data_IF_734486195577
#
_entry.id   IF_734486195577
#
_cell.length_a   1.000
_cell.length_b   1.000
_cell.length_c   1.000
_cell.angle_alpha   90.00
_cell.angle_beta   90.00
_cell.angle_gamma   90.00
#
_symmetry.space_group_name_H-M   'P 1'
#
loop_
_entity.id
_entity.type
_entity.pdbx_description
1 polymer ?
2 non-polymer ?
3 water ?
#
# COMPACT_ATOMS: atom_id res chain seq x y z
N UNK A 30 9.95 -12.06 27.59
CA UNK A 30 11.27 -12.68 27.27
C UNK A 30 12.16 -12.85 28.51
N UNK A 31 11.87 -13.88 29.29
CA UNK A 31 12.67 -14.24 30.49
C UNK A 31 12.67 -15.75 30.73
N UNK A 32 13.37 -16.47 29.85
CA UNK A 32 13.30 -17.93 29.82
C UNK A 32 14.54 -18.59 30.41
N UNK A 33 15.19 -17.89 31.35
CA UNK A 33 16.46 -18.32 31.93
C UNK A 33 17.45 -18.77 30.87
N UNK A 34 17.79 -17.81 30.00
CA UNK A 34 18.74 -18.01 28.91
C UNK A 34 20.18 -18.09 29.42
N UNK A 35 21.06 -18.67 28.60
CA UNK A 35 22.46 -18.87 28.97
C UNK A 35 23.33 -17.66 28.65
N UNK A 36 24.61 -17.78 29.02
CA UNK A 36 25.61 -16.76 28.76
C UNK A 36 26.10 -16.75 27.31
N UNK A 37 25.58 -17.63 26.48
CA UNK A 37 25.88 -17.60 25.05
C UNK A 37 24.78 -16.86 24.31
N UNK A 38 23.56 -16.98 24.83
CA UNK A 38 22.35 -16.49 24.17
C UNK A 38 22.25 -14.96 24.03
N UNK A 39 22.25 -14.25 25.15
CA UNK A 39 22.18 -12.78 25.19
C UNK A 39 23.11 -12.09 24.20
N UNK A 40 24.32 -12.64 24.03
CA UNK A 40 25.32 -12.08 23.13
C UNK A 40 25.03 -12.39 21.66
N UNK A 41 24.44 -13.55 21.40
CA UNK A 41 23.99 -13.88 20.05
C UNK A 41 22.85 -12.97 19.63
N UNK A 42 22.00 -12.62 20.60
CA UNK A 42 20.94 -11.63 20.41
C UNK A 42 21.55 -10.26 20.11
N UNK A 43 22.64 -9.95 20.81
CA UNK A 43 23.38 -8.70 20.61
C UNK A 43 23.82 -8.48 19.16
N UNK A 44 24.13 -9.57 18.46
CA UNK A 44 24.61 -9.47 17.06
C UNK A 44 23.46 -9.26 16.08
N UNK A 45 22.27 -9.71 16.47
CA UNK A 45 21.09 -9.67 15.61
C UNK A 45 20.29 -8.38 15.84
N UNK A 46 20.30 -7.89 17.08
CA UNK A 46 19.65 -6.62 17.40
C UNK A 46 20.40 -5.45 16.76
N UNK A 47 21.72 -5.56 16.71
CA UNK A 47 22.56 -4.63 15.96
C UNK A 47 22.43 -4.88 14.45
N UNK A 48 21.71 -5.92 14.10
CA UNK A 48 21.29 -6.15 12.71
C UNK A 48 19.86 -5.66 12.50
N UNK A 49 19.14 -5.49 13.62
CA UNK A 49 17.75 -5.04 13.61
C UNK A 49 17.64 -3.51 13.66
N UNK A 50 18.72 -2.84 14.07
CA UNK A 50 18.74 -1.39 14.20
C UNK A 50 19.41 -0.71 13.00
N UNK A 51 20.74 -0.85 12.91
CA UNK A 51 21.58 -0.09 11.98
C UNK A 51 21.25 -0.33 10.50
N UNK A 52 21.84 -1.37 9.91
CA UNK A 52 21.69 -1.69 8.47
C UNK A 52 20.25 -1.51 7.98
N UNK A 53 19.30 -1.90 8.82
CA UNK A 53 17.88 -1.73 8.57
C UNK A 53 17.48 -0.27 8.82
N UNK A 54 17.80 0.59 7.86
CA UNK A 54 17.66 2.05 8.03
C UNK A 54 16.27 2.52 8.45
N UNK A 55 16.22 3.17 9.62
CA UNK A 55 14.95 3.58 10.25
C UNK A 55 14.46 5.02 9.94
N UNK A 56 15.36 6.02 9.86
CA UNK A 56 14.85 7.39 9.85
C UNK A 56 14.91 8.16 8.50
N UNK A 57 13.75 8.57 7.96
CA UNK A 57 13.73 9.64 6.97
C UNK A 57 13.60 10.99 7.68
N UNK A 58 14.58 11.87 7.48
CA UNK A 58 14.75 13.07 8.32
C UNK A 58 13.81 14.26 8.06
N UNK A 59 13.09 14.24 6.94
CA UNK A 59 12.25 15.37 6.55
C UNK A 59 10.74 15.12 6.74
N UNK A 60 10.36 13.86 6.91
CA UNK A 60 8.96 13.48 7.05
C UNK A 60 8.43 13.74 8.46
N UNK A 61 9.31 13.60 9.45
CA UNK A 61 8.98 13.96 10.83
C UNK A 61 8.70 15.46 10.99
N UNK A 62 9.13 16.25 10.01
CA UNK A 62 8.70 17.63 9.87
C UNK A 62 7.27 17.66 9.30
N UNK A 63 7.03 16.89 8.24
CA UNK A 63 5.72 16.82 7.59
C UNK A 63 4.59 16.56 8.57
N UNK A 64 4.70 15.47 9.35
CA UNK A 64 3.69 15.16 10.37
C UNK A 64 3.44 16.40 11.22
N UNK A 65 4.52 17.01 11.68
CA UNK A 65 4.45 18.25 12.46
C UNK A 65 3.65 19.29 11.68
N UNK A 66 4.04 19.52 10.43
CA UNK A 66 3.41 20.52 9.56
C UNK A 66 1.88 20.36 9.44
N UNK A 67 1.42 19.12 9.28
CA UNK A 67 -0.02 18.86 9.11
C UNK A 67 -0.80 19.07 10.41
N UNK A 68 -0.22 18.64 11.52
CA UNK A 68 -0.84 18.77 12.84
C UNK A 68 -0.78 20.22 13.36
N UNK A 69 0.34 20.89 13.08
CA UNK A 69 0.59 22.25 13.54
C UNK A 69 -0.04 23.32 12.64
N UNK A 70 -1.04 22.94 11.86
CA UNK A 70 -1.80 23.86 11.02
C UNK A 70 -3.15 24.15 11.65
N UNK A 71 -3.65 25.38 11.45
CA UNK A 71 -4.95 25.78 12.00
C UNK A 71 -6.09 25.27 11.17
N UNK A 72 -5.79 24.91 9.92
CA UNK A 72 -6.80 24.35 9.04
C UNK A 72 -6.39 22.95 8.52
N UNK A 73 -7.14 21.93 8.96
CA UNK A 73 -6.80 20.53 8.67
C UNK A 73 -7.32 20.02 7.31
N UNK A 74 -6.44 19.42 6.52
CA UNK A 74 -6.79 18.86 5.21
C UNK A 74 -6.29 17.40 5.07
N UNK A 75 -7.23 16.47 4.89
CA UNK A 75 -6.94 15.02 4.91
C UNK A 75 -5.92 14.60 3.85
N UNK A 76 -6.20 14.92 2.59
CA UNK A 76 -5.30 14.64 1.46
C UNK A 76 -3.83 15.00 1.71
N UNK A 77 -3.56 16.04 2.49
CA UNK A 77 -2.16 16.38 2.83
C UNK A 77 -1.55 15.28 3.70
N UNK A 78 -2.37 14.76 4.62
CA UNK A 78 -2.02 13.65 5.52
C UNK A 78 -2.12 12.27 4.84
N UNK A 79 -3.21 12.02 4.13
CA UNK A 79 -3.39 10.82 3.29
C UNK A 79 -2.19 10.52 2.40
N UNK A 80 -1.53 11.56 1.89
CA UNK A 80 -0.48 11.42 0.89
C UNK A 80 0.91 11.62 1.46
N UNK A 81 0.97 11.81 2.77
CA UNK A 81 2.20 11.76 3.52
C UNK A 81 2.37 10.33 4.07
N UNK A 82 1.35 9.87 4.81
CA UNK A 82 1.18 8.49 5.26
C UNK A 82 1.77 7.43 4.31
N UNK A 83 1.26 7.34 3.08
CA UNK A 83 1.61 6.25 2.18
C UNK A 83 3.02 6.36 1.59
N UNK A 84 3.66 7.51 1.76
CA UNK A 84 5.09 7.65 1.45
C UNK A 84 5.83 6.94 2.58
N UNK A 85 5.18 6.89 3.74
CA UNK A 85 5.63 6.12 4.89
C UNK A 85 4.98 4.72 4.84
N UNK A 86 5.12 4.05 3.70
CA UNK A 86 4.68 2.67 3.55
C UNK A 86 5.89 1.82 3.23
N UNK A 87 6.72 2.30 2.30
CA UNK A 87 8.00 1.69 1.96
C UNK A 87 8.84 1.48 3.24
N UNK A 88 8.87 2.50 4.10
CA UNK A 88 9.68 2.48 5.31
C UNK A 88 9.09 1.59 6.40
N UNK A 89 7.79 1.67 6.59
CA UNK A 89 7.14 0.94 7.66
C UNK A 89 6.87 -0.52 7.32
N UNK A 90 6.67 -0.80 6.02
CA UNK A 90 6.54 -2.17 5.51
C UNK A 90 7.86 -2.94 5.63
N UNK A 91 8.93 -2.40 5.03
CA UNK A 91 10.26 -3.00 5.11
C UNK A 91 10.77 -3.17 6.53
N UNK A 92 10.22 -2.39 7.46
CA UNK A 92 10.52 -2.53 8.88
C UNK A 92 9.84 -3.76 9.48
N UNK A 93 8.53 -3.67 9.64
CA UNK A 93 7.73 -4.79 10.12
C UNK A 93 8.33 -6.12 9.65
N UNK A 94 8.64 -6.19 8.36
CA UNK A 94 9.34 -7.32 7.76
C UNK A 94 10.64 -7.61 8.50
N UNK A 95 11.66 -6.81 8.24
CA UNK A 95 12.99 -6.95 8.85
C UNK A 95 12.98 -7.32 10.33
N UNK A 96 12.09 -6.69 11.09
CA UNK A 96 11.93 -6.96 12.52
C UNK A 96 11.56 -8.42 12.74
N UNK A 97 10.63 -8.93 11.95
CA UNK A 97 10.13 -10.30 12.07
C UNK A 97 11.24 -11.33 11.80
N UNK A 98 12.08 -11.06 10.79
CA UNK A 98 13.25 -11.88 10.51
C UNK A 98 14.09 -12.07 11.78
N UNK A 99 14.43 -10.95 12.42
CA UNK A 99 15.33 -10.92 13.57
C UNK A 99 14.73 -11.61 14.80
N UNK A 100 13.51 -11.25 15.16
CA UNK A 100 12.80 -11.89 16.27
C UNK A 100 12.50 -13.37 16.04
N UNK A 101 12.36 -13.77 14.78
CA UNK A 101 12.37 -15.19 14.44
C UNK A 101 13.74 -15.80 14.75
N UNK A 102 14.80 -15.17 14.23
CA UNK A 102 16.17 -15.63 14.41
C UNK A 102 16.57 -15.85 15.87
N UNK A 103 16.13 -14.95 16.77
CA UNK A 103 16.35 -15.17 18.20
C UNK A 103 15.58 -16.40 18.69
N UNK A 104 14.35 -16.57 18.21
CA UNK A 104 13.56 -17.77 18.53
C UNK A 104 14.42 -19.01 18.26
N UNK A 105 15.18 -18.97 17.16
CA UNK A 105 15.97 -20.11 16.70
C UNK A 105 17.29 -20.31 17.45
N UNK A 106 17.64 -19.34 18.27
CA UNK A 106 18.79 -19.44 19.16
C UNK A 106 18.38 -20.19 20.42
N UNK A 107 17.09 -20.16 20.71
CA UNK A 107 16.52 -20.82 21.88
C UNK A 107 16.71 -22.34 21.91
N UNK A 108 16.26 -22.93 23.01
CA UNK A 108 16.24 -24.37 23.19
C UNK A 108 14.78 -24.81 23.30
N UNK A 109 14.48 -26.09 23.02
CA UNK A 109 13.13 -26.63 23.17
C UNK A 109 12.45 -26.31 24.50
N UNK A 110 13.19 -26.34 25.60
CA UNK A 110 12.63 -26.01 26.91
C UNK A 110 12.40 -24.50 27.08
N UNK A 111 13.12 -23.70 26.31
CA UNK A 111 12.98 -22.25 26.35
C UNK A 111 11.92 -21.76 25.36
N UNK A 112 11.96 -22.27 24.13
CA UNK A 112 10.92 -22.00 23.11
C UNK A 112 9.53 -22.28 23.66
N UNK A 113 9.42 -23.35 24.43
CA UNK A 113 8.18 -23.70 25.12
C UNK A 113 7.61 -22.49 25.87
N UNK A 114 8.37 -22.00 26.85
CA UNK A 114 7.90 -20.95 27.76
C UNK A 114 7.54 -19.66 27.03
N UNK A 115 8.32 -19.34 25.99
CA UNK A 115 8.08 -18.14 25.19
C UNK A 115 6.74 -18.20 24.49
N UNK A 116 6.53 -19.28 23.74
CA UNK A 116 5.27 -19.52 23.04
C UNK A 116 4.05 -19.20 23.92
N UNK A 117 4.06 -19.73 25.14
CA UNK A 117 2.90 -19.69 26.05
C UNK A 117 2.58 -18.31 26.62
N UNK A 118 3.56 -17.41 26.66
CA UNK A 118 3.33 -16.08 27.20
C UNK A 118 2.59 -15.16 26.22
N UNK A 119 2.74 -15.45 24.92
CA UNK A 119 1.99 -14.76 23.86
C UNK A 119 0.47 -14.79 24.07
N UNK A 120 -0.01 -15.83 24.76
CA UNK A 120 -1.44 -16.12 24.89
C UNK A 120 -2.18 -15.15 25.84
N UNK B 30 -7.47 13.30 -27.77
CA UNK B 30 -6.85 12.43 -28.81
C UNK B 30 -6.86 13.10 -30.18
N UNK B 31 -7.92 13.84 -30.47
CA UNK B 31 -8.25 14.28 -31.83
C UNK B 31 -8.02 15.78 -32.10
N UNK B 32 -8.74 16.28 -33.10
CA UNK B 32 -8.72 17.68 -33.54
C UNK B 32 -7.50 18.06 -34.39
N UNK B 33 -7.20 19.36 -34.40
CA UNK B 33 -6.10 19.90 -35.17
C UNK B 33 -4.74 19.56 -34.58
N UNK B 34 -4.55 19.92 -33.30
CA UNK B 34 -3.28 19.76 -32.60
C UNK B 34 -2.10 20.29 -33.43
N UNK B 35 -2.30 21.45 -34.07
CA UNK B 35 -1.33 22.06 -35.01
C UNK B 35 -0.29 21.08 -35.57
N UNK B 36 0.94 21.54 -35.78
CA UNK B 36 2.04 20.64 -36.17
C UNK B 36 3.14 20.66 -35.12
N UNK B 37 3.19 21.74 -34.34
CA UNK B 37 4.08 21.82 -33.19
C UNK B 37 3.55 20.94 -32.07
N UNK B 38 2.23 20.76 -32.05
CA UNK B 38 1.54 20.06 -30.98
C UNK B 38 1.67 18.54 -31.07
N UNK B 39 1.44 17.99 -32.25
CA UNK B 39 1.52 16.55 -32.48
C UNK B 39 2.91 15.96 -32.21
N UNK B 40 3.95 16.75 -32.48
CA UNK B 40 5.32 16.43 -32.12
C UNK B 40 5.57 16.58 -30.60
N UNK B 41 5.11 17.70 -30.03
CA UNK B 41 5.28 18.00 -28.60
C UNK B 41 4.93 16.83 -27.69
N UNK B 42 3.74 16.27 -27.91
CA UNK B 42 3.24 15.10 -27.18
C UNK B 42 4.30 13.98 -27.14
N UNK B 43 4.74 13.58 -28.32
CA UNK B 43 5.65 12.45 -28.48
C UNK B 43 6.97 12.61 -27.73
N UNK B 44 7.45 13.85 -27.59
CA UNK B 44 8.73 14.11 -26.93
C UNK B 44 8.64 13.94 -25.41
N UNK B 45 7.46 14.19 -24.86
CA UNK B 45 7.18 13.93 -23.45
C UNK B 45 7.09 12.43 -23.28
N UNK B 46 6.50 11.78 -24.29
CA UNK B 46 6.38 10.33 -24.31
C UNK B 46 7.75 9.67 -24.52
N UNK B 47 8.59 10.29 -25.34
CA UNK B 47 10.00 9.89 -25.47
C UNK B 47 10.80 10.27 -24.21
N UNK B 48 10.19 11.05 -23.32
CA UNK B 48 10.87 11.58 -22.14
C UNK B 48 10.53 10.85 -20.86
N UNK B 49 9.24 10.81 -20.53
CA UNK B 49 8.79 10.25 -19.26
C UNK B 49 7.93 8.99 -19.40
N UNK B 50 7.15 8.91 -20.48
CA UNK B 50 6.37 7.70 -20.78
C UNK B 50 7.29 6.51 -21.08
N UNK B 51 8.28 6.75 -21.94
CA UNK B 51 9.35 5.78 -22.21
C UNK B 51 10.08 5.37 -20.93
N UNK B 52 10.26 6.33 -20.03
CA UNK B 52 10.97 6.13 -18.76
C UNK B 52 10.25 5.15 -17.82
N UNK B 53 8.92 5.19 -17.79
CA UNK B 53 8.14 4.41 -16.81
C UNK B 53 8.49 2.91 -16.82
N UNK B 54 8.73 2.38 -15.63
CA UNK B 54 9.26 1.02 -15.49
C UNK B 54 8.18 -0.06 -15.37
N UNK B 55 8.21 -0.99 -16.32
CA UNK B 55 7.20 -2.05 -16.44
C UNK B 55 7.48 -3.21 -15.49
N UNK B 56 6.42 -4.01 -15.17
CA UNK B 56 6.53 -5.26 -14.39
C UNK B 56 7.69 -6.16 -14.84
N UNK B 57 8.60 -6.51 -13.90
CA UNK B 57 9.81 -7.30 -14.21
C UNK B 57 9.52 -8.75 -14.60
N UNK B 58 10.52 -9.41 -15.19
CA UNK B 58 10.39 -10.79 -15.68
C UNK B 58 10.12 -11.80 -14.58
N UNK B 59 10.74 -11.58 -13.42
CA UNK B 59 10.51 -12.42 -12.23
C UNK B 59 9.08 -12.27 -11.73
N UNK B 60 8.62 -11.03 -11.63
CA UNK B 60 7.25 -10.72 -11.21
C UNK B 60 6.26 -11.51 -12.06
N UNK B 61 6.59 -11.66 -13.33
CA UNK B 61 5.83 -12.45 -14.30
C UNK B 61 5.92 -13.97 -14.05
N UNK B 62 7.09 -14.46 -13.61
CA UNK B 62 7.25 -15.87 -13.25
C UNK B 62 6.33 -16.21 -12.07
N UNK B 63 6.19 -15.25 -11.16
CA UNK B 63 5.39 -15.41 -9.95
C UNK B 63 3.92 -15.55 -10.31
N UNK B 64 3.41 -14.62 -11.13
CA UNK B 64 2.03 -14.68 -11.58
C UNK B 64 1.77 -16.00 -12.31
N UNK B 65 2.52 -16.25 -13.39
CA UNK B 65 2.45 -17.53 -14.09
C UNK B 65 2.27 -18.69 -13.10
N UNK B 66 3.20 -18.81 -12.15
CA UNK B 66 3.19 -19.87 -11.15
C UNK B 66 1.98 -19.82 -10.22
N UNK B 67 1.61 -18.61 -9.78
CA UNK B 67 0.40 -18.43 -8.97
C UNK B 67 -0.80 -19.07 -9.66
N UNK B 68 -0.85 -18.92 -10.99
CA UNK B 68 -1.96 -19.40 -11.79
C UNK B 68 -1.78 -20.87 -12.23
N UNK B 69 -0.64 -21.19 -12.81
CA UNK B 69 -0.35 -22.57 -13.25
C UNK B 69 0.02 -23.48 -12.07
N UNK B 70 -1.01 -23.93 -11.36
CA UNK B 70 -0.84 -24.73 -10.14
C UNK B 70 -2.10 -25.52 -9.82
N UNK B 71 -1.95 -26.59 -9.06
CA UNK B 71 -3.09 -27.44 -8.66
C UNK B 71 -4.13 -26.66 -7.85
N UNK B 72 -3.66 -25.66 -7.11
CA UNK B 72 -4.51 -24.83 -6.25
C UNK B 72 -3.87 -23.47 -6.01
N UNK B 73 -4.68 -22.43 -6.12
CA UNK B 73 -4.24 -21.05 -5.91
C UNK B 73 -4.10 -20.73 -4.43
N UNK B 74 -2.96 -20.16 -4.07
CA UNK B 74 -2.70 -19.71 -2.70
C UNK B 74 -2.68 -18.18 -2.65
N UNK B 75 -3.55 -17.64 -1.82
CA UNK B 75 -3.70 -16.19 -1.65
C UNK B 75 -2.46 -15.59 -1.00
N UNK B 76 -1.88 -16.31 -0.04
CA UNK B 76 -0.75 -15.77 0.70
C UNK B 76 0.51 -15.65 -0.20
N UNK B 77 0.33 -16.01 -1.47
CA UNK B 77 1.32 -15.80 -2.52
C UNK B 77 0.82 -14.80 -3.57
N UNK B 78 -0.49 -14.63 -3.63
CA UNK B 78 -1.12 -13.64 -4.49
C UNK B 78 -1.13 -12.30 -3.78
N UNK B 79 -1.90 -12.21 -2.71
CA UNK B 79 -1.87 -11.05 -1.80
C UNK B 79 -0.44 -10.58 -1.63
N UNK B 80 0.47 -11.56 -1.50
CA UNK B 80 1.90 -11.32 -1.27
C UNK B 80 2.63 -10.63 -2.42
N UNK B 81 2.55 -11.22 -3.61
CA UNK B 81 3.19 -10.65 -4.81
C UNK B 81 2.51 -9.31 -5.16
N UNK B 82 1.21 -9.36 -5.44
CA UNK B 82 0.37 -8.17 -5.62
C UNK B 82 0.81 -7.00 -4.71
N UNK B 83 1.15 -7.30 -3.47
CA UNK B 83 1.63 -6.27 -2.56
C UNK B 83 3.00 -5.78 -3.02
N UNK B 84 3.98 -6.69 -3.03
CA UNK B 84 5.35 -6.41 -3.46
C UNK B 84 5.42 -5.62 -4.78
N UNK B 85 4.33 -5.65 -5.55
CA UNK B 85 4.24 -5.02 -6.86
C UNK B 85 3.56 -3.64 -6.78
N UNK B 86 3.75 -2.96 -5.65
CA UNK B 86 3.04 -1.71 -5.36
C UNK B 86 3.85 -0.45 -5.71
N UNK B 87 5.12 -0.44 -5.28
CA UNK B 87 6.02 0.69 -5.53
C UNK B 87 6.13 1.04 -7.01
N UNK B 88 6.09 0.01 -7.87
CA UNK B 88 6.08 0.23 -9.31
C UNK B 88 4.72 0.79 -9.77
N UNK B 89 3.65 0.12 -9.36
CA UNK B 89 2.30 0.52 -9.73
C UNK B 89 2.08 2.02 -9.49
N UNK B 90 2.33 2.47 -8.26
CA UNK B 90 2.19 3.88 -7.89
C UNK B 90 3.10 4.78 -8.75
N UNK B 91 4.41 4.65 -8.59
CA UNK B 91 5.37 5.41 -9.39
C UNK B 91 4.94 5.52 -10.84
N UNK B 92 4.44 4.41 -11.40
CA UNK B 92 3.99 4.37 -12.78
C UNK B 92 2.67 5.11 -12.97
N UNK B 93 1.72 4.84 -12.07
CA UNK B 93 0.44 5.56 -12.09
C UNK B 93 0.61 7.08 -11.97
N UNK B 94 1.68 7.49 -11.29
CA UNK B 94 2.05 8.90 -11.20
C UNK B 94 2.54 9.39 -12.57
N UNK B 95 3.49 8.65 -13.15
CA UNK B 95 4.09 9.04 -14.42
C UNK B 95 3.01 9.30 -15.47
N UNK B 96 2.16 8.33 -15.74
CA UNK B 96 1.06 8.52 -16.71
C UNK B 96 0.23 9.76 -16.39
N UNK B 97 -0.08 9.98 -15.10
CA UNK B 97 -0.86 11.14 -14.65
C UNK B 97 -0.10 12.46 -14.85
N UNK B 98 1.01 12.60 -14.14
CA UNK B 98 2.02 13.65 -14.37
C UNK B 98 2.17 14.07 -15.83
N UNK B 99 1.91 13.14 -16.74
CA UNK B 99 2.24 13.34 -18.16
C UNK B 99 1.03 13.54 -19.07
N UNK B 100 -0.08 12.84 -18.81
CA UNK B 100 -1.35 13.16 -19.48
C UNK B 100 -1.70 14.64 -19.22
N UNK B 101 -1.29 15.12 -18.06
CA UNK B 101 -1.27 16.53 -17.70
C UNK B 101 -0.59 17.37 -18.80
N UNK B 102 0.72 17.17 -18.99
CA UNK B 102 1.50 17.98 -19.92
C UNK B 102 0.76 18.26 -21.22
N UNK B 103 0.24 17.20 -21.83
CA UNK B 103 -0.43 17.28 -23.13
C UNK B 103 -1.68 18.17 -23.05
N UNK B 104 -2.35 18.16 -21.89
CA UNK B 104 -3.45 19.07 -21.63
C UNK B 104 -2.95 20.52 -21.65
N UNK B 105 -1.88 20.80 -20.91
CA UNK B 105 -1.31 22.15 -20.87
C UNK B 105 -0.53 22.49 -22.13
N UNK B 106 -1.00 21.93 -23.24
CA UNK B 106 -0.39 22.11 -24.56
C UNK B 106 -1.52 22.36 -25.56
N UNK B 107 -2.71 21.85 -25.21
CA UNK B 107 -3.95 22.21 -25.88
C UNK B 107 -4.21 23.70 -25.73
N UNK B 108 -4.73 24.33 -26.79
CA UNK B 108 -5.30 25.67 -26.67
C UNK B 108 -6.50 25.59 -25.73
N UNK B 109 -6.77 26.68 -24.97
CA UNK B 109 -7.96 26.74 -24.10
C UNK B 109 -9.23 26.32 -24.83
N UNK B 110 -9.34 26.70 -26.11
CA UNK B 110 -10.46 26.31 -26.95
C UNK B 110 -10.49 24.80 -27.15
N UNK B 111 -9.29 24.20 -27.16
CA UNK B 111 -9.14 22.76 -27.30
C UNK B 111 -9.37 22.02 -25.97
N UNK B 112 -9.02 22.68 -24.85
CA UNK B 112 -9.34 22.16 -23.50
C UNK B 112 -10.85 22.15 -23.28
N UNK B 113 -11.51 23.14 -23.88
CA UNK B 113 -12.95 23.35 -23.75
C UNK B 113 -13.73 22.15 -24.26
N UNK B 114 -13.43 21.71 -25.48
CA UNK B 114 -14.14 20.61 -26.11
C UNK B 114 -13.65 19.23 -25.64
N UNK B 115 -12.42 19.18 -25.14
CA UNK B 115 -11.86 17.97 -24.54
C UNK B 115 -12.57 17.62 -23.22
N UNK B 116 -12.97 18.64 -22.47
CA UNK B 116 -13.71 18.46 -21.23
C UNK B 116 -15.11 17.91 -21.52
N UNK B 117 -15.57 18.13 -22.75
CA UNK B 117 -16.80 17.51 -23.24
C UNK B 117 -16.55 16.08 -23.74
N UNK B 118 -15.28 15.79 -24.06
CA UNK B 118 -14.87 14.47 -24.52
C UNK B 118 -15.07 13.37 -23.46
N UNK B 119 -14.82 13.72 -22.20
CA UNK B 119 -15.07 12.80 -21.07
C UNK B 119 -16.54 12.57 -20.78
N UNK B 120 -17.36 13.61 -21.00
CA UNK B 120 -18.79 13.55 -20.67
C UNK B 120 -19.67 13.93 -21.86
N UNK C 30 4.03 17.30 27.39
CA UNK C 30 2.95 18.33 27.27
C UNK C 30 2.56 18.90 28.63
N UNK C 31 3.11 20.07 28.95
CA UNK C 31 2.82 20.78 30.19
C UNK C 31 2.63 22.29 29.95
N UNK C 32 1.95 22.61 28.85
CA UNK C 32 1.76 23.98 28.36
C UNK C 32 1.18 24.96 29.39
N UNK C 33 0.75 24.44 30.53
CA UNK C 33 0.02 25.20 31.55
C UNK C 33 -1.37 25.61 31.03
N UNK C 34 -2.02 24.65 30.39
CA UNK C 34 -3.37 24.83 29.83
C UNK C 34 -4.43 24.81 30.93
N UNK C 35 -5.61 25.35 30.61
CA UNK C 35 -6.72 25.44 31.58
C UNK C 35 -7.37 24.07 31.87
N UNK C 36 -8.26 24.05 32.86
CA UNK C 36 -9.05 22.86 33.19
C UNK C 36 -9.93 22.44 32.02
N UNK C 37 -10.42 23.42 31.28
CA UNK C 37 -11.28 23.20 30.12
C UNK C 37 -10.59 22.44 28.98
N UNK C 38 -9.29 22.69 28.80
CA UNK C 38 -8.53 22.04 27.73
C UNK C 38 -8.27 20.59 28.10
N UNK C 39 -7.67 20.39 29.27
CA UNK C 39 -7.44 19.08 29.86
C UNK C 39 -8.65 18.16 29.67
N UNK C 40 -9.83 18.75 29.66
CA UNK C 40 -11.10 18.04 29.47
C UNK C 40 -11.47 17.90 28.00
N UNK C 41 -11.26 18.95 27.21
CA UNK C 41 -11.53 18.91 25.77
C UNK C 41 -10.59 17.98 25.01
N UNK C 42 -9.35 17.90 25.47
CA UNK C 42 -8.37 16.94 25.00
C UNK C 42 -8.82 15.51 25.30
N UNK C 43 -9.41 15.32 26.47
CA UNK C 43 -9.90 14.02 26.91
C UNK C 43 -11.08 13.53 26.06
N UNK C 44 -11.98 14.43 25.69
CA UNK C 44 -13.17 14.04 24.93
C UNK C 44 -12.98 14.14 23.41
N UNK C 45 -11.85 14.69 22.99
CA UNK C 45 -11.40 14.61 21.61
C UNK C 45 -10.77 13.23 21.39
N UNK C 46 -9.93 12.81 22.34
CA UNK C 46 -9.32 11.49 22.32
C UNK C 46 -10.37 10.38 22.40
N UNK C 47 -11.25 10.43 23.39
CA UNK C 47 -12.35 9.47 23.47
C UNK C 47 -13.44 9.74 22.43
N UNK C 48 -13.20 10.75 21.60
CA UNK C 48 -14.13 11.10 20.52
C UNK C 48 -13.92 10.25 19.28
N UNK C 49 -12.67 10.08 18.87
CA UNK C 49 -12.35 9.34 17.64
C UNK C 49 -11.25 8.27 17.74
N UNK C 50 -10.61 8.15 18.92
CA UNK C 50 -9.72 7.01 19.19
C UNK C 50 -10.56 5.76 19.38
N UNK C 51 -11.83 5.99 19.73
CA UNK C 51 -12.86 4.97 19.68
C UNK C 51 -13.59 5.04 18.33
N UNK C 52 -12.83 5.38 17.29
CA UNK C 52 -13.28 5.31 15.90
C UNK C 52 -12.29 4.44 15.12
N UNK C 53 -11.07 4.29 15.67
CA UNK C 53 -10.07 3.39 15.09
C UNK C 53 -9.96 2.06 15.83
N UNK C 54 -10.32 0.98 15.12
CA UNK C 54 -10.39 -0.36 15.69
C UNK C 54 -9.00 -0.96 15.94
N UNK C 55 -8.76 -1.41 17.16
CA UNK C 55 -7.46 -1.93 17.58
C UNK C 55 -7.20 -3.36 17.03
N UNK C 56 -6.00 -3.92 17.31
CA UNK C 56 -5.50 -5.07 16.51
C UNK C 56 -6.40 -6.33 16.54
N UNK C 57 -6.53 -7.01 15.38
CA UNK C 57 -7.45 -8.14 15.20
C UNK C 57 -6.80 -9.52 15.34
N UNK C 58 -7.46 -10.40 16.09
CA UNK C 58 -6.95 -11.74 16.44
C UNK C 58 -6.12 -12.47 15.37
N UNK C 59 -6.76 -12.85 14.26
CA UNK C 59 -6.10 -13.66 13.24
C UNK C 59 -4.94 -12.93 12.54
N UNK C 60 -5.00 -11.61 12.50
CA UNK C 60 -3.90 -10.81 11.97
C UNK C 60 -2.76 -10.74 13.00
N UNK C 61 -3.14 -10.63 14.27
CA UNK C 61 -2.20 -10.59 15.41
C UNK C 61 -1.57 -11.94 15.72
N UNK C 62 -2.41 -12.95 15.97
CA UNK C 62 -1.96 -14.30 16.30
C UNK C 62 -1.01 -14.88 15.26
N UNK C 63 -1.21 -14.52 14.01
CA UNK C 63 -0.35 -14.96 12.92
C UNK C 63 0.92 -14.13 12.84
N UNK C 64 0.83 -12.85 13.18
CA UNK C 64 2.02 -11.98 13.27
C UNK C 64 3.11 -12.62 14.12
N UNK C 65 2.69 -13.34 15.15
CA UNK C 65 3.63 -14.04 16.03
C UNK C 65 3.82 -15.53 15.68
N UNK C 66 2.80 -16.13 15.06
CA UNK C 66 2.90 -17.50 14.56
C UNK C 66 3.81 -17.59 13.34
N UNK C 67 4.11 -16.43 12.76
CA UNK C 67 5.08 -16.36 11.68
C UNK C 67 6.48 -16.39 12.30
N UNK C 68 6.56 -15.86 13.52
CA UNK C 68 7.82 -15.75 14.25
C UNK C 68 8.21 -17.05 14.95
N UNK C 69 7.26 -17.72 15.60
CA UNK C 69 7.55 -18.98 16.31
C UNK C 69 7.76 -20.16 15.36
N UNK C 70 7.83 -19.86 14.06
CA UNK C 70 8.02 -20.88 13.02
C UNK C 70 9.45 -21.41 13.04
N UNK C 71 9.66 -22.56 12.41
CA UNK C 71 10.95 -23.26 12.46
C UNK C 71 12.03 -22.61 11.60
N UNK C 72 11.59 -21.85 10.60
CA UNK C 72 12.47 -21.20 9.63
C UNK C 72 11.68 -20.00 9.03
N UNK C 73 12.32 -18.83 8.98
CA UNK C 73 11.62 -17.57 8.64
C UNK C 73 11.01 -17.48 7.24
N UNK C 74 9.72 -17.83 7.12
CA UNK C 74 8.99 -17.81 5.83
C UNK C 74 8.80 -16.38 5.35
N UNK C 75 9.69 -15.95 4.44
CA UNK C 75 9.74 -14.58 3.96
C UNK C 75 8.49 -14.19 3.21
N UNK C 76 8.27 -14.79 2.04
CA UNK C 76 7.08 -14.52 1.22
C UNK C 76 5.87 -14.36 2.14
N UNK C 77 5.62 -15.37 2.99
CA UNK C 77 4.44 -15.36 3.87
C UNK C 77 4.31 -14.08 4.68
N UNK C 78 5.42 -13.56 5.18
CA UNK C 78 5.42 -12.37 6.05
C UNK C 78 4.84 -11.15 5.34
N UNK C 79 5.37 -10.85 4.16
CA UNK C 79 4.87 -9.74 3.35
C UNK C 79 3.34 -9.70 3.21
N UNK C 80 2.69 -10.86 3.16
CA UNK C 80 1.25 -10.91 2.96
C UNK C 80 0.42 -10.49 4.18
N UNK C 81 0.93 -10.72 5.38
CA UNK C 81 0.27 -10.23 6.58
C UNK C 81 0.35 -8.69 6.65
N UNK C 82 1.59 -8.18 6.62
CA UNK C 82 1.84 -6.75 6.59
C UNK C 82 0.85 -5.98 5.72
N UNK C 83 0.53 -6.54 4.54
CA UNK C 83 -0.42 -5.93 3.61
C UNK C 83 -1.85 -6.00 4.13
N UNK C 84 -2.34 -7.21 4.39
CA UNK C 84 -3.68 -7.44 4.97
C UNK C 84 -3.94 -6.53 6.17
N UNK C 85 -2.86 -5.97 6.73
CA UNK C 85 -2.94 -5.13 7.93
C UNK C 85 -2.78 -3.63 7.60
N UNK C 86 -2.40 -3.32 6.36
CA UNK C 86 -2.02 -1.95 5.99
C UNK C 86 -3.17 -0.94 5.97
N UNK C 87 -4.18 -1.19 5.13
CA UNK C 87 -5.28 -0.24 4.97
C UNK C 87 -5.94 0.11 6.30
N UNK C 88 -6.19 -0.90 7.14
CA UNK C 88 -6.78 -0.69 8.47
C UNK C 88 -5.90 0.20 9.35
N UNK C 89 -4.58 0.02 9.19
CA UNK C 89 -3.58 0.79 9.91
C UNK C 89 -3.52 2.24 9.38
N UNK C 90 -3.90 2.41 8.12
CA UNK C 90 -3.92 3.72 7.48
C UNK C 90 -4.91 4.65 8.17
N UNK C 91 -6.11 4.14 8.40
CA UNK C 91 -7.18 4.91 9.02
C UNK C 91 -6.88 5.23 10.48
N UNK C 92 -5.87 4.56 11.03
CA UNK C 92 -5.49 4.71 12.43
C UNK C 92 -4.40 5.77 12.60
N UNK C 93 -3.63 5.98 11.54
CA UNK C 93 -2.69 7.10 11.50
C UNK C 93 -3.43 8.39 11.17
N UNK C 94 -4.45 8.30 10.32
CA UNK C 94 -5.23 9.45 9.86
C UNK C 94 -6.11 10.07 10.95
N UNK C 95 -6.82 9.23 11.69
CA UNK C 95 -7.65 9.66 12.81
C UNK C 95 -6.77 10.26 13.89
N UNK C 96 -5.60 9.64 14.09
CA UNK C 96 -4.59 10.13 15.03
C UNK C 96 -4.26 11.59 14.75
N UNK C 97 -3.89 11.88 13.51
CA UNK C 97 -3.53 13.22 13.07
C UNK C 97 -4.70 14.19 13.15
N UNK C 98 -5.90 13.69 12.86
CA UNK C 98 -7.12 14.50 12.91
C UNK C 98 -7.43 14.97 14.33
N UNK C 99 -7.24 14.10 15.31
CA UNK C 99 -7.52 14.43 16.71
C UNK C 99 -6.40 15.29 17.28
N UNK C 100 -5.17 15.03 16.86
CA UNK C 100 -4.03 15.88 17.20
C UNK C 100 -4.17 17.29 16.62
N UNK C 101 -4.89 17.41 15.50
CA UNK C 101 -5.23 18.71 14.95
C UNK C 101 -6.36 19.38 15.74
N UNK C 102 -7.42 18.60 16.03
CA UNK C 102 -8.55 19.10 16.81
C UNK C 102 -8.09 19.57 18.19
N UNK C 103 -7.12 18.85 18.75
CA UNK C 103 -6.44 19.26 19.96
C UNK C 103 -5.63 20.54 19.71
N UNK C 104 -4.81 20.54 18.66
CA UNK C 104 -4.05 21.74 18.28
C UNK C 104 -4.95 22.97 18.14
N UNK C 105 -6.00 22.83 17.32
CA UNK C 105 -6.93 23.94 17.02
C UNK C 105 -7.69 24.48 18.24
N UNK C 106 -7.48 23.88 19.41
CA UNK C 106 -8.13 24.33 20.64
C UNK C 106 -7.14 25.07 21.55
N UNK C 107 -5.91 25.19 21.09
CA UNK C 107 -4.88 25.98 21.75
C UNK C 107 -4.91 27.44 21.32
N UNK C 108 -4.06 28.26 21.93
CA UNK C 108 -3.94 29.68 21.61
C UNK C 108 -2.50 30.04 21.22
N UNK C 109 -2.30 31.20 20.57
CA UNK C 109 -1.04 31.75 20.08
C UNK C 109 0.25 31.38 20.84
N UNK C 110 0.31 31.65 22.14
CA UNK C 110 1.54 31.44 22.91
C UNK C 110 1.86 29.98 23.19
N UNK C 111 0.85 29.22 23.58
CA UNK C 111 1.03 27.78 23.80
C UNK C 111 1.33 27.03 22.50
N UNK C 112 0.81 27.55 21.39
CA UNK C 112 1.11 26.99 20.06
C UNK C 112 2.57 27.21 19.67
N UNK C 113 3.16 28.28 20.21
CA UNK C 113 4.54 28.65 19.91
C UNK C 113 5.56 27.75 20.61
N UNK C 114 5.16 27.15 21.74
CA UNK C 114 6.07 26.33 22.54
C UNK C 114 5.93 24.84 22.28
N UNK C 115 4.75 24.41 21.85
CA UNK C 115 4.54 23.04 21.39
C UNK C 115 5.34 22.78 20.10
N UNK C 116 5.33 23.76 19.20
CA UNK C 116 6.10 23.71 17.97
C UNK C 116 7.61 23.74 18.25
N UNK C 117 8.00 24.52 19.26
CA UNK C 117 9.40 24.67 19.65
C UNK C 117 9.93 23.42 20.35
N UNK C 118 9.02 22.58 20.83
CA UNK C 118 9.38 21.31 21.47
C UNK C 118 10.04 20.36 20.49
N UNK C 119 9.32 20.03 19.43
CA UNK C 119 9.83 19.15 18.37
C UNK C 119 10.94 19.81 17.57
N UNK C 120 11.09 21.13 17.73
CA UNK C 120 12.17 21.88 17.10
C UNK C 120 13.15 22.41 18.12
N UNK D 30 -4.97 -17.50 -24.94
CA UNK D 30 -5.78 -18.61 -24.37
C UNK D 30 -6.59 -19.41 -25.40
N UNK D 31 -6.03 -19.59 -26.60
CA UNK D 31 -6.64 -20.46 -27.62
C UNK D 31 -6.08 -21.89 -27.52
N UNK D 32 -6.97 -22.83 -27.20
CA UNK D 32 -6.53 -24.18 -26.80
C UNK D 32 -7.35 -25.31 -27.43
N UNK D 33 -8.20 -24.98 -28.38
CA UNK D 33 -9.10 -25.95 -29.02
C UNK D 33 -9.96 -26.72 -28.01
N UNK D 34 -10.34 -26.01 -26.94
CA UNK D 34 -11.03 -26.61 -25.79
C UNK D 34 -12.42 -27.14 -26.11
N UNK D 35 -12.88 -28.11 -25.33
CA UNK D 35 -14.21 -28.70 -25.51
C UNK D 35 -15.27 -27.74 -24.99
N UNK D 36 -16.27 -27.50 -25.83
CA UNK D 36 -17.35 -26.53 -25.57
C UNK D 36 -17.93 -26.55 -24.16
N UNK D 37 -17.75 -27.67 -23.45
CA UNK D 37 -18.18 -27.80 -22.06
C UNK D 37 -17.45 -26.81 -21.17
N UNK D 38 -16.16 -26.62 -21.46
CA UNK D 38 -15.30 -25.74 -20.70
C UNK D 38 -15.56 -24.26 -21.01
N UNK D 39 -16.13 -23.98 -22.18
CA UNK D 39 -16.53 -22.62 -22.54
C UNK D 39 -17.68 -22.10 -21.67
N UNK D 40 -18.60 -23.00 -21.34
CA UNK D 40 -19.69 -22.73 -20.40
C UNK D 40 -19.19 -22.44 -18.99
N UNK D 41 -18.26 -23.28 -18.53
CA UNK D 41 -17.69 -23.14 -17.19
C UNK D 41 -16.87 -21.85 -17.09
N UNK D 42 -16.18 -21.50 -18.18
CA UNK D 42 -15.51 -20.20 -18.29
C UNK D 42 -16.52 -19.06 -18.29
N UNK D 43 -17.71 -19.26 -18.84
CA UNK D 43 -18.76 -18.26 -18.71
C UNK D 43 -19.24 -18.18 -17.25
N UNK D 44 -19.39 -19.34 -16.62
CA UNK D 44 -20.01 -19.46 -15.29
C UNK D 44 -19.22 -18.79 -14.17
N UNK D 45 -17.95 -19.17 -14.03
CA UNK D 45 -17.08 -18.56 -13.01
C UNK D 45 -16.07 -17.56 -13.58
N UNK D 46 -16.35 -17.05 -14.79
CA UNK D 46 -15.56 -15.95 -15.34
C UNK D 46 -16.38 -14.69 -15.19
N UNK D 47 -17.65 -14.77 -15.58
CA UNK D 47 -18.60 -13.68 -15.40
C UNK D 47 -18.86 -13.46 -13.92
N UNK D 48 -19.11 -14.54 -13.20
CA UNK D 48 -19.38 -14.50 -11.76
C UNK D 48 -18.32 -13.75 -10.94
N UNK D 49 -17.11 -13.67 -11.51
CA UNK D 49 -15.97 -13.04 -10.85
C UNK D 49 -15.53 -11.79 -11.62
N UNK D 50 -16.11 -11.61 -12.80
CA UNK D 50 -15.96 -10.39 -13.61
C UNK D 50 -16.94 -9.34 -13.06
N UNK D 51 -18.04 -9.84 -12.49
CA UNK D 51 -19.10 -8.99 -11.96
C UNK D 51 -18.78 -8.52 -10.54
N UNK D 52 -18.72 -9.47 -9.61
CA UNK D 52 -18.58 -9.20 -8.17
C UNK D 52 -17.47 -8.19 -7.80
N UNK D 53 -16.46 -8.05 -8.68
CA UNK D 53 -15.30 -7.18 -8.42
C UNK D 53 -15.67 -5.73 -8.04
N UNK D 54 -16.55 -5.11 -8.82
CA UNK D 54 -17.04 -3.74 -8.58
C UNK D 54 -15.88 -2.74 -8.49
N UNK D 55 -15.16 -2.61 -9.60
CA UNK D 55 -13.89 -1.88 -9.66
C UNK D 55 -14.02 -0.34 -9.61
N UNK D 56 -14.84 0.27 -10.50
CA UNK D 56 -14.93 1.73 -10.48
C UNK D 56 -16.09 2.29 -9.65
N UNK D 57 -15.79 3.17 -8.67
CA UNK D 57 -16.84 3.83 -7.90
C UNK D 57 -17.23 5.20 -8.47
N UNK D 58 -16.48 5.64 -9.49
CA UNK D 58 -16.66 6.93 -10.18
C UNK D 58 -16.90 8.17 -9.28
N UNK D 59 -16.59 8.02 -7.99
CA UNK D 59 -16.50 9.15 -7.09
C UNK D 59 -15.06 9.63 -7.11
N UNK D 60 -14.17 8.73 -7.49
CA UNK D 60 -12.75 9.02 -7.66
C UNK D 60 -12.45 9.48 -9.09
N UNK D 61 -13.21 8.92 -10.05
CA UNK D 61 -13.06 9.22 -11.47
C UNK D 61 -12.93 10.72 -11.72
N UNK D 62 -13.74 11.50 -11.01
CA UNK D 62 -13.75 12.96 -11.12
C UNK D 62 -12.38 13.59 -10.90
N UNK D 63 -11.70 13.15 -9.85
CA UNK D 63 -10.37 13.64 -9.50
C UNK D 63 -9.37 13.46 -10.64
N UNK D 64 -9.51 12.37 -11.39
CA UNK D 64 -8.55 12.05 -12.45
C UNK D 64 -8.41 13.16 -13.48
N UNK D 65 -9.52 13.51 -14.13
CA UNK D 65 -9.50 14.66 -15.03
C UNK D 65 -9.11 15.94 -14.30
N UNK D 66 -9.68 16.19 -13.13
CA UNK D 66 -9.28 17.34 -12.32
C UNK D 66 -7.75 17.46 -12.20
N UNK D 67 -7.12 16.45 -11.62
CA UNK D 67 -5.67 16.43 -11.45
C UNK D 67 -4.92 16.44 -12.79
N UNK D 68 -5.58 16.00 -13.85
CA UNK D 68 -4.98 16.05 -15.19
C UNK D 68 -5.33 17.35 -15.96
N UNK D 69 -6.41 18.04 -15.57
CA UNK D 69 -6.84 19.25 -16.28
C UNK D 69 -6.62 20.55 -15.47
N UNK D 70 -5.37 20.85 -15.15
CA UNK D 70 -5.04 22.10 -14.46
C UNK D 70 -3.84 22.80 -15.12
N UNK D 71 -3.33 23.84 -14.48
CA UNK D 71 -2.13 24.54 -14.94
C UNK D 71 -0.95 24.08 -14.10
N UNK D 72 -1.13 24.11 -12.79
CA UNK D 72 -0.18 23.49 -11.88
C UNK D 72 -0.21 21.97 -12.10
N UNK D 73 0.71 21.27 -11.48
CA UNK D 73 0.51 19.87 -11.20
C UNK D 73 0.55 19.72 -9.67
N UNK D 74 -0.64 19.64 -9.08
CA UNK D 74 -0.78 19.34 -7.68
C UNK D 74 -0.40 17.87 -7.49
N UNK D 75 0.88 17.65 -7.19
CA UNK D 75 1.46 16.30 -7.10
C UNK D 75 0.85 15.63 -5.90
N UNK D 76 1.25 16.11 -4.73
CA UNK D 76 0.68 15.73 -3.45
C UNK D 76 -0.78 15.23 -3.58
N UNK D 77 -1.57 15.81 -4.49
CA UNK D 77 -2.97 15.41 -4.63
C UNK D 77 -3.11 14.05 -5.34
N UNK D 78 -2.55 13.95 -6.55
CA UNK D 78 -2.49 12.67 -7.27
C UNK D 78 -1.91 11.59 -6.34
N UNK D 79 -0.79 11.92 -5.71
CA UNK D 79 -0.18 11.09 -4.67
C UNK D 79 -1.15 10.53 -3.64
N UNK D 80 -2.36 11.07 -3.57
CA UNK D 80 -3.38 10.63 -2.63
C UNK D 80 -4.51 9.88 -3.34
N UNK D 81 -4.61 10.10 -4.64
CA UNK D 81 -5.73 9.60 -5.41
C UNK D 81 -5.46 8.18 -5.90
N UNK D 82 -4.23 7.95 -6.36
CA UNK D 82 -3.65 6.64 -6.50
C UNK D 82 -3.79 5.88 -5.18
N UNK D 83 -3.59 6.59 -4.07
CA UNK D 83 -3.60 5.99 -2.73
C UNK D 83 -5.00 5.60 -2.24
N UNK D 84 -6.02 6.26 -2.79
CA UNK D 84 -7.41 5.91 -2.52
C UNK D 84 -7.71 4.58 -3.21
N UNK D 85 -7.21 4.45 -4.43
CA UNK D 85 -7.46 3.29 -5.26
C UNK D 85 -6.82 1.99 -4.74
N UNK D 86 -5.60 2.11 -4.22
CA UNK D 86 -4.74 0.95 -3.92
C UNK D 86 -5.42 -0.26 -3.28
N UNK D 87 -6.45 -0.02 -2.47
CA UNK D 87 -7.17 -1.10 -1.82
C UNK D 87 -8.02 -1.88 -2.82
N UNK D 88 -8.83 -1.16 -3.60
CA UNK D 88 -9.66 -1.78 -4.64
C UNK D 88 -8.79 -2.60 -5.58
N UNK D 89 -7.72 -1.97 -6.08
CA UNK D 89 -6.79 -2.58 -7.01
C UNK D 89 -6.27 -3.94 -6.51
N UNK D 90 -5.60 -3.94 -5.36
CA UNK D 90 -5.18 -5.17 -4.68
C UNK D 90 -6.22 -6.27 -4.79
N UNK D 91 -7.37 -6.06 -4.14
CA UNK D 91 -8.46 -7.03 -4.11
C UNK D 91 -8.98 -7.39 -5.49
N UNK D 92 -9.03 -6.40 -6.38
CA UNK D 92 -9.49 -6.63 -7.75
C UNK D 92 -8.53 -7.45 -8.61
N UNK D 93 -7.24 -7.31 -8.33
CA UNK D 93 -6.22 -8.19 -8.91
C UNK D 93 -6.28 -9.58 -8.25
N UNK D 94 -6.47 -9.60 -6.93
CA UNK D 94 -6.63 -10.83 -6.16
C UNK D 94 -7.83 -11.63 -6.62
N UNK D 95 -8.91 -10.91 -6.89
CA UNK D 95 -10.16 -11.52 -7.38
C UNK D 95 -10.07 -11.79 -8.86
N UNK D 96 -8.97 -11.40 -9.48
CA UNK D 96 -8.74 -11.64 -10.90
C UNK D 96 -7.99 -12.95 -11.07
N UNK D 97 -6.75 -12.98 -10.57
CA UNK D 97 -5.88 -14.16 -10.60
C UNK D 97 -6.61 -15.43 -10.17
N UNK D 98 -7.40 -15.32 -9.11
CA UNK D 98 -8.20 -16.44 -8.61
C UNK D 98 -9.02 -17.10 -9.72
N UNK D 99 -9.69 -16.28 -10.53
CA UNK D 99 -10.50 -16.80 -11.64
C UNK D 99 -9.60 -17.31 -12.74
N UNK D 100 -8.44 -16.67 -12.91
CA UNK D 100 -7.44 -17.13 -13.87
C UNK D 100 -6.96 -18.53 -13.47
N UNK D 101 -6.94 -18.80 -12.17
CA UNK D 101 -6.65 -20.13 -11.64
C UNK D 101 -7.84 -21.08 -11.81
N UNK D 102 -9.05 -20.51 -11.80
CA UNK D 102 -10.26 -21.33 -11.94
C UNK D 102 -10.40 -21.90 -13.34
N UNK D 103 -10.11 -21.09 -14.35
CA UNK D 103 -10.09 -21.56 -15.73
C UNK D 103 -8.98 -22.59 -15.91
N UNK D 104 -7.78 -22.25 -15.45
CA UNK D 104 -6.63 -23.13 -15.59
C UNK D 104 -6.88 -24.58 -15.19
N UNK D 105 -7.54 -24.78 -14.05
CA UNK D 105 -7.75 -26.12 -13.49
C UNK D 105 -8.90 -26.87 -14.12
N UNK D 106 -9.84 -26.13 -14.70
CA UNK D 106 -11.00 -26.74 -15.35
C UNK D 106 -10.64 -27.34 -16.71
N UNK D 107 -9.64 -26.75 -17.37
CA UNK D 107 -9.07 -27.37 -18.57
C UNK D 107 -8.16 -28.57 -18.21
N UNK D 108 -8.09 -29.54 -19.13
CA UNK D 108 -7.39 -30.82 -18.88
C UNK D 108 -5.87 -30.64 -18.85
N UNK D 109 -5.13 -31.68 -18.43
CA UNK D 109 -3.66 -31.60 -18.37
C UNK D 109 -2.99 -31.36 -19.72
N UNK D 110 -3.49 -31.96 -20.78
CA UNK D 110 -2.98 -31.66 -22.12
C UNK D 110 -3.22 -30.17 -22.44
N UNK D 111 -4.40 -29.69 -22.05
CA UNK D 111 -4.74 -28.28 -22.15
C UNK D 111 -3.89 -27.43 -21.21
N UNK D 112 -3.61 -27.95 -20.02
CA UNK D 112 -2.73 -27.27 -19.07
C UNK D 112 -1.33 -27.20 -19.69
N UNK D 113 -0.84 -28.34 -20.17
CA UNK D 113 0.45 -28.39 -20.87
C UNK D 113 0.48 -27.38 -22.01
N UNK D 114 -0.63 -27.27 -22.75
CA UNK D 114 -0.75 -26.32 -23.86
C UNK D 114 -0.69 -24.87 -23.36
N UNK D 115 -1.55 -24.51 -22.41
CA UNK D 115 -1.53 -23.22 -21.73
C UNK D 115 -0.10 -22.90 -21.26
N UNK D 116 0.51 -23.86 -20.56
CA UNK D 116 1.83 -23.69 -19.95
C UNK D 116 2.97 -23.75 -20.95
N UNK D 117 2.73 -24.36 -22.12
CA UNK D 117 3.75 -24.44 -23.18
C UNK D 117 3.72 -23.21 -24.08
N UNK D 118 2.51 -22.71 -24.36
CA UNK D 118 2.31 -21.52 -25.20
C UNK D 118 2.96 -20.26 -24.63
N UNK D 119 2.97 -20.17 -23.30
CA UNK D 119 3.59 -19.05 -22.60
C UNK D 119 5.12 -19.01 -22.79
N UNK D 120 5.71 -20.17 -23.10
CA UNK D 120 7.16 -20.26 -23.25
C UNK D 120 7.56 -20.38 -24.72
#
# INVERSE_FOLDING_TARGET
ADTTTAAPADAKPMMHHKGKFGPHQDMMFKDLNLTDAQKQQIREIMKGQRDQMKRPPLEERRAMHDIITSDTFDKVKAEAQIAKMEEQRKANMLAHMETQNKIYNILTPEQKKQFNANFEKRLTERPAAKGKMPATAE
ADTTTAAPADAKPMMHHKGKFGPHQDMMFKDLNLTDAQKQQIREIMKGQRDQMKRPPLEERRAMHDIITSDTFDKVKAEAQIAKMEEQRKANMLAHMETQNKIYNILTPEQKKQFNANFEKRLTERPAAKGKMPATAE
ADTTTAAPADAKPMMHHKGKFGPHQDMMFKDLNLTDAQKQQIREIMKGQRDQMKRPPLEERRAMHDIITSDTFDKVKAEAQIAKMEEQRKANMLAHMETQNKIYNILTPEQKKQFNANFEKRLTERPAAKGKMPATAE
ADTTTAAPADAKPMMHHKGKFGPHQDMMFKDLNLTDAQKQQIREIMKGQRDQMKRPPLEERRAMHDIITSDTFDKVKAEAQIAKMEEQRKANMLAHMETQNKIYNILTPEQKKQFNANFEKRLTERPAAKGKMPATAE
#
